data_IF_015975125491
#
_entry.id   IF_015975125491
#
_cell.length_a   1.000
_cell.length_b   1.000
_cell.length_c   1.000
_cell.angle_alpha   90.00
_cell.angle_beta   90.00
_cell.angle_gamma   90.00
#
_symmetry.space_group_name_H-M   'P 1'
#
loop_
_entity.id
_entity.type
_entity.pdbx_description
1 polymer ?
#
# COMPACT_ATOMS: atom_id res chain seq x y z
N UNK A 1 4.56 -14.81 26.62
CA UNK A 1 3.20 -13.98 25.58
C UNK A 1 2.05 -14.10 26.53
N UNK A 2 1.41 -12.46 27.03
CA UNK A 2 0.39 -12.92 27.85
C UNK A 2 -1.11 -12.94 26.59
N UNK A 3 -2.12 -13.66 26.56
CA UNK A 3 -3.19 -13.39 25.69
C UNK A 3 -4.59 -13.13 26.29
N UNK A 4 -4.22 -12.51 27.58
CA UNK A 4 -5.41 -11.83 28.01
C UNK A 4 -5.45 -10.44 28.95
N UNK A 5 -6.67 -9.73 29.38
CA UNK A 5 -6.00 -8.79 30.22
C UNK A 5 -7.60 -8.46 30.71
N UNK A 6 -7.96 -8.09 31.92
CA UNK A 6 -8.94 -7.34 33.00
C UNK A 6 -9.33 -5.75 32.43
N UNK A 7 -10.56 -5.49 32.12
CA UNK A 7 -10.74 -4.03 32.32
C UNK A 7 -12.29 -4.53 32.38
N UNK A 8 -12.37 -3.39 33.79
CA UNK A 8 -13.72 -3.18 34.17
C UNK A 8 -14.02 -4.15 35.24
N UNK A 9 -13.20 -4.81 35.38
CA UNK A 9 -13.86 -6.19 36.40
C UNK A 9 -13.77 -7.56 35.53
N UNK A 10 -14.17 -7.03 34.27
CA UNK A 10 -14.26 -8.16 33.08
C UNK A 10 -12.94 -8.57 32.54
N UNK A 11 -12.69 -9.61 32.63
CA UNK A 11 -11.56 -10.49 32.12
C UNK A 11 -11.98 -11.26 30.35
N UNK A 12 -10.71 -10.78 29.31
CA UNK A 12 -10.89 -10.79 27.81
C UNK A 12 -9.81 -11.79 28.02
N UNK A 13 -10.03 -12.39 27.36
CA UNK A 13 -9.09 -14.09 26.43
C UNK A 13 -9.22 -13.65 24.84
N UNK A 14 -8.00 -13.94 24.44
CA UNK A 14 -7.71 -14.45 23.02
C UNK A 14 -7.13 -15.88 22.98
N UNK A 15 -7.58 -16.12 21.54
CA UNK A 15 -7.51 -17.47 21.26
C UNK A 15 -5.38 -17.35 20.84
N UNK A 16 -4.95 -17.20 20.22
CA UNK A 16 -3.69 -16.71 19.42
C UNK A 16 -3.59 -15.12 19.12
N UNK A 17 -2.11 -15.08 18.77
CA UNK A 17 -1.71 -13.59 18.32
C UNK A 17 -2.75 -12.75 16.81
N UNK A 18 -2.89 -13.75 16.31
CA UNK A 18 -3.95 -13.10 15.17
C UNK A 18 -5.22 -12.83 15.50
N UNK A 19 -5.73 -13.74 16.39
CA UNK A 19 -7.01 -13.37 17.26
C UNK A 19 -6.90 -11.86 18.30
N UNK A 20 -6.04 -11.67 18.73
CA UNK A 20 -5.45 -10.47 18.83
C UNK A 20 -5.20 -8.66 18.00
N UNK A 21 -4.65 -9.22 16.72
CA UNK A 21 -4.53 -8.23 15.64
C UNK A 21 -5.67 -8.01 15.24
N UNK A 22 -6.79 -9.15 15.23
CA UNK A 22 -8.35 -9.26 14.06
C UNK A 22 -8.82 -8.14 15.32
N UNK A 23 -9.09 -8.20 16.47
CA UNK A 23 -9.66 -7.67 17.55
C UNK A 23 -9.29 -6.25 17.88
N UNK A 24 -7.78 -5.91 17.64
CA UNK A 24 -7.57 -4.64 17.96
C UNK A 24 -7.40 -4.01 16.69
N UNK A 25 -7.80 -4.32 15.67
CA UNK A 25 -8.43 -3.47 14.46
C UNK A 25 -8.84 -2.34 14.96
N UNK A 26 -8.95 -1.36 14.02
CA UNK A 26 -10.50 -0.42 14.11
C UNK A 26 -11.65 -0.77 13.79
N UNK A 27 -12.58 -0.76 13.53
CA UNK A 27 -13.49 -1.47 12.74
C UNK A 27 -13.28 -1.25 11.33
N UNK A 28 -13.54 -2.45 10.65
CA UNK A 28 -14.15 -2.47 9.13
C UNK A 28 -15.19 -3.11 8.86
N UNK A 29 -15.90 -3.06 7.90
CA UNK A 29 -16.94 -3.75 7.90
C UNK A 29 -16.88 -5.44 7.31
N UNK A 30 -15.46 -5.26 6.52
CA UNK A 30 -15.11 -6.58 6.10
C UNK A 30 -14.82 -7.41 7.60
N UNK A 31 -14.04 -7.04 8.43
CA UNK A 31 -13.39 -7.98 9.68
C UNK A 31 -14.81 -8.27 10.10
N UNK A 32 -15.99 -7.33 10.48
CA UNK A 32 -16.98 -7.55 11.12
C UNK A 32 -17.88 -9.10 10.42
N UNK A 33 -18.02 -8.81 8.69
CA UNK A 33 -18.65 -9.61 7.87
C UNK A 33 -18.12 -11.10 8.08
N UNK A 34 -16.43 -10.68 8.10
CA UNK A 34 -15.89 -12.33 8.26
C UNK A 34 -15.93 -12.86 9.68
N UNK A 35 -16.34 -12.02 10.79
CA UNK A 35 -16.89 -12.68 11.97
C UNK A 35 -15.51 -12.62 13.05
N UNK A 36 -14.45 -11.76 12.60
CA UNK A 36 -13.00 -11.76 13.59
C UNK A 36 -13.02 -10.43 13.96
N UNK A 37 -13.87 -9.43 13.87
CA UNK A 37 -13.75 -8.28 14.60
C UNK A 37 -14.31 -8.29 16.20
N UNK A 38 -13.64 -7.45 16.75
CA UNK A 38 -14.22 -7.02 17.72
C UNK A 38 -15.59 -7.42 18.05
N UNK A 39 -16.44 -7.65 19.23
CA UNK A 39 -17.73 -7.44 19.38
C UNK A 39 -17.79 -6.17 20.01
N UNK A 40 -17.22 -5.79 20.91
CA UNK A 40 -17.32 -4.55 21.17
C UNK A 40 -16.52 -3.07 21.41
N UNK A 41 -16.38 -1.74 21.38
CA UNK A 41 -15.22 -1.07 21.93
C UNK A 41 -14.86 -1.87 22.82
N UNK A 42 -14.67 -2.36 23.76
CA UNK A 42 -14.66 -2.63 25.28
C UNK A 42 -13.67 -3.50 25.12
N UNK A 43 -13.72 -4.87 24.01
CA UNK A 43 -13.04 -5.65 23.79
C UNK A 43 -11.49 -5.03 22.69
N UNK A 44 -12.02 -4.16 21.95
CA UNK A 44 -11.34 -3.84 20.99
C UNK A 44 -10.46 -3.14 21.80
N UNK A 45 -10.56 -2.32 23.19
CA UNK A 45 -9.55 -1.62 23.93
C UNK A 45 -8.44 -3.09 24.52
N UNK A 46 -9.41 -4.02 25.23
CA UNK A 46 -8.70 -4.76 26.06
C UNK A 46 -7.79 -5.71 25.00
N UNK A 47 -7.94 -6.09 23.40
CA UNK A 47 -7.23 -6.68 22.61
C UNK A 47 -6.27 -5.51 22.44
N UNK A 48 -6.35 -4.12 21.64
CA UNK A 48 -5.54 -3.23 22.14
C UNK A 48 -4.22 -2.91 23.65
N UNK A 49 -4.59 -3.59 24.17
CA UNK A 49 -3.73 -3.58 25.60
C UNK A 49 -3.04 -4.71 25.54
N UNK A 50 -3.81 -5.82 25.33
CA UNK A 50 -2.95 -6.95 25.15
C UNK A 50 -1.68 -7.23 24.00
N UNK A 51 -2.39 -6.30 22.87
CA UNK A 51 -1.32 -5.99 21.79
C UNK A 51 0.04 -5.00 22.17
N UNK A 52 -0.67 -4.17 22.71
CA UNK A 52 0.53 -3.54 23.77
C UNK A 52 1.70 -3.92 24.33
N UNK A 53 1.25 -5.23 24.92
CA UNK A 53 2.31 -5.53 25.73
C UNK A 53 2.83 -6.72 24.81
N UNK A 54 2.56 -7.11 23.86
CA UNK A 54 3.26 -7.82 22.95
C UNK A 54 4.72 -7.44 22.54
N UNK A 55 5.85 -8.48 22.42
CA UNK A 55 7.18 -8.42 21.68
C UNK A 55 7.20 -8.27 20.20
N UNK A 56 8.01 -7.39 19.44
CA UNK A 56 8.18 -7.68 17.74
C UNK A 56 8.73 -9.02 17.42
N UNK A 57 9.11 -9.75 18.60
CA UNK A 57 9.25 -11.36 18.60
C UNK A 57 8.35 -12.13 19.06
N UNK A 58 7.71 -11.70 19.78
CA UNK A 58 5.95 -12.57 20.06
C UNK A 58 5.40 -12.59 18.32
N UNK A 59 5.33 -11.29 17.54
CA UNK A 59 4.41 -11.56 16.79
C UNK A 59 5.45 -12.08 15.70
N UNK A 60 6.68 -11.73 15.19
CA UNK A 60 7.91 -12.77 14.17
C UNK A 60 7.17 -14.38 14.41
N UNK A 61 7.42 -14.99 15.58
CA UNK A 61 7.38 -16.13 15.55
C UNK A 61 6.02 -16.53 15.42
N UNK A 62 4.74 -15.71 15.25
CA UNK A 62 3.60 -16.15 15.04
C UNK A 62 2.79 -15.09 14.01
N UNK A 63 3.36 -15.68 12.64
CA UNK A 63 2.92 -14.56 11.57
C UNK A 63 1.25 -15.06 11.41
N UNK A 64 0.71 -14.95 11.12
CA UNK A 64 -0.87 -14.29 10.73
C UNK A 64 -1.21 -16.20 9.87
N UNK A 65 -0.19 -16.15 8.57
CA UNK A 65 -0.65 -17.46 7.58
C UNK A 65 0.61 -18.21 8.10
N UNK A 66 1.47 -19.50 8.02
CA UNK A 66 2.80 -20.32 8.46
C UNK A 66 3.19 -19.82 7.48
N UNK A 67 4.59 -20.00 7.84
CA UNK A 67 5.68 -19.95 6.58
C UNK A 67 5.91 -20.97 5.76
N UNK A 68 5.08 -22.35 5.79
CA UNK A 68 5.43 -23.69 4.67
C UNK A 68 4.04 -23.41 4.36
N UNK A 69 2.72 -22.50 4.24
CA UNK A 69 1.81 -22.63 3.99
C UNK A 69 1.57 -21.47 2.84
N UNK A 70 2.19 -20.37 2.86
CA UNK A 70 2.08 -19.71 2.21
C UNK A 70 3.84 -18.55 1.52
N UNK A 71 3.53 -18.73 0.33
CA UNK A 71 5.21 -17.54 -0.30
C UNK A 71 5.42 -16.31 0.14
N UNK A 72 4.11 -15.28 0.47
CA UNK A 72 4.13 -14.41 0.71
C UNK A 72 4.46 -14.00 2.03
N UNK A 73 4.58 -15.01 2.62
CA UNK A 73 5.06 -15.39 4.25
C UNK A 73 6.85 -15.64 4.50
N UNK A 74 6.77 -16.81 3.50
CA UNK A 74 8.59 -16.55 2.71
C UNK A 74 8.69 -15.77 2.55
N UNK A 75 8.59 -14.86 1.18
CA UNK A 75 9.15 -13.65 0.62
C UNK A 75 9.24 -12.41 1.62
N UNK A 76 8.31 -11.99 2.77
CA UNK A 76 8.10 -11.26 4.31
C UNK A 76 9.28 -11.64 5.20
N UNK A 77 9.33 -12.85 5.45
CA UNK A 77 10.43 -13.54 6.68
C UNK A 77 11.75 -13.43 6.08
N UNK A 78 11.88 -14.30 5.01
CA UNK A 78 13.52 -14.00 4.36
C UNK A 78 14.08 -12.72 4.48
N UNK A 79 13.30 -11.87 3.60
CA UNK A 79 13.81 -10.31 3.58
C UNK A 79 14.15 -9.66 5.02
N UNK A 80 14.01 -10.31 6.16
CA UNK A 80 14.32 -9.44 7.37
C UNK A 80 15.90 -9.48 7.64
N UNK A 81 16.39 -8.34 8.13
CA UNK A 81 17.73 -8.21 8.18
C UNK A 81 17.98 -8.54 9.82
N UNK A 82 18.82 -9.51 9.51
CA UNK A 82 18.35 -10.69 11.43
C UNK A 82 19.26 -9.51 12.69
N UNK A 83 20.46 -8.66 12.18
CA UNK A 83 21.08 -8.59 12.58
C UNK A 83 20.42 -7.09 13.04
N UNK A 84 19.57 -6.45 12.25
CA UNK A 84 18.45 -5.03 12.44
C UNK A 84 17.15 -5.10 13.67
N UNK A 85 17.06 -6.65 13.09
CA UNK A 85 15.63 -6.95 14.02
C UNK A 85 16.70 -7.56 15.50
N UNK A 86 17.34 -7.98 15.71
CA UNK A 86 18.17 -8.69 17.11
C UNK A 86 18.03 -7.07 17.81
N UNK A 87 18.32 -6.16 17.49
CA UNK A 87 18.24 -4.73 18.42
C UNK A 87 16.79 -4.55 18.66
N UNK A 88 15.75 -5.02 17.83
CA UNK A 88 14.55 -4.23 18.09
C UNK A 88 13.18 -5.48 18.62
N UNK A 89 13.76 -6.39 18.39
CA UNK A 89 12.81 -7.69 19.11
C UNK A 89 12.40 -7.92 20.44
N UNK A 90 13.28 -6.95 21.44
CA UNK A 90 12.49 -6.99 22.87
C UNK A 90 11.45 -5.63 22.87
N UNK A 91 11.41 -5.01 22.07
CA UNK A 91 10.67 -3.61 21.83
C UNK A 91 9.25 -4.37 22.02
N UNK A 92 7.95 -4.05 23.17
CA UNK A 92 6.44 -4.24 22.87
C UNK A 92 6.37 -3.49 21.99
N UNK A 93 5.26 -3.83 21.52
CA UNK A 93 4.16 -2.48 20.11
C UNK A 93 4.44 -1.53 20.86
N UNK A 94 4.03 -1.35 22.02
CA UNK A 94 3.60 0.34 22.67
C UNK A 94 5.13 0.80 22.80
N UNK A 95 6.13 0.43 23.28
CA UNK A 95 7.31 0.77 22.76
C UNK A 95 7.65 1.29 21.56
N UNK A 96 7.26 0.35 20.20
CA UNK A 96 7.76 0.92 19.24
C UNK A 96 7.32 1.56 18.78
N UNK A 97 5.85 1.96 19.40
CA UNK A 97 5.00 3.11 18.31
C UNK A 97 5.19 4.67 19.67
N UNK A 98 5.70 4.41 20.71
CA UNK A 98 6.84 5.85 21.04
C UNK A 98 7.94 5.74 20.72
N UNK A 99 8.77 4.74 20.53
CA UNK A 99 9.64 5.18 19.08
C UNK A 99 9.80 5.92 18.19
N UNK A 100 8.37 5.27 17.18
CA UNK A 100 7.85 6.17 15.72
C UNK A 100 7.32 7.46 16.51
N UNK A 101 7.01 7.50 17.36
CA UNK A 101 6.56 9.13 17.24
C UNK A 101 7.64 10.26 17.92
N UNK A 102 8.66 9.45 18.53
CA UNK A 102 9.73 10.41 19.07
C UNK A 102 10.79 10.74 18.36
N UNK A 103 11.20 9.19 17.75
CA UNK A 103 12.24 9.55 16.68
C UNK A 103 12.34 10.31 15.45
N UNK A 104 13.28 10.12 14.84
CA UNK A 104 13.79 10.97 13.36
C UNK A 104 13.70 10.06 12.77
N UNK A 105 13.68 10.59 11.09
CA UNK A 105 13.87 9.57 9.96
C UNK A 105 14.72 8.95 9.80
N UNK A 106 16.05 9.26 10.09
CA UNK A 106 16.98 8.45 10.17
C UNK A 106 16.98 7.30 11.23
N UNK A 107 16.26 7.17 12.57
CA UNK A 107 16.63 6.59 13.26
C UNK A 107 15.31 5.43 13.06
N UNK A 108 14.15 6.18 12.21
CA UNK A 108 13.51 4.74 11.95
C UNK A 108 13.80 4.10 10.64
N UNK A 109 14.57 4.94 9.63
CA UNK A 109 15.49 4.65 8.25
C UNK A 109 16.05 3.15 9.26
N UNK A 110 16.56 3.28 9.75
CA UNK A 110 17.71 2.35 10.39
C UNK A 110 16.73 1.06 10.75
N UNK A 111 15.77 0.49 10.90
CA UNK A 111 15.10 -0.16 11.70
C UNK A 111 14.35 -0.99 10.92
N UNK A 112 14.05 -0.46 9.99
CA UNK A 112 13.02 -0.85 8.77
C UNK A 112 13.23 -2.20 7.69
N UNK A 113 14.54 -2.69 7.76
CA UNK A 113 14.61 -3.95 7.44
C UNK A 113 14.59 -5.01 8.53
N UNK A 114 14.70 -4.89 9.71
CA UNK A 114 14.34 -5.58 10.33
C UNK A 114 12.98 -5.96 11.06
N UNK A 115 11.97 -5.40 10.04
CA UNK A 115 10.77 -5.47 9.96
C UNK A 115 9.82 -6.87 9.48
N UNK A 116 9.04 -6.86 9.98
CA UNK A 116 7.70 -7.73 9.41
C UNK A 116 6.34 -7.01 9.07
N UNK A 117 5.82 -7.65 8.36
CA UNK A 117 4.07 -6.67 7.66
C UNK A 117 3.42 -6.86 9.43
N UNK A 118 3.50 -7.98 10.15
CA UNK A 118 2.49 -7.95 11.08
C UNK A 118 3.08 -7.18 12.46
N UNK A 119 4.42 -6.51 12.45
CA UNK A 119 5.09 -5.66 13.39
C UNK A 119 4.24 -4.42 12.65
N UNK A 120 4.78 -3.69 11.21
CA UNK A 120 4.11 -2.78 10.77
C UNK A 120 2.61 -2.45 11.24
N UNK A 121 2.02 -3.54 11.09
CA UNK A 121 0.29 -3.91 10.80
C UNK A 121 0.41 -3.21 12.45
N UNK A 122 0.72 -4.47 13.35
CA UNK A 122 0.22 -3.89 14.71
C UNK A 122 0.71 -2.64 15.68
N UNK A 123 1.35 -2.54 15.25
CA UNK A 123 1.90 -0.48 15.36
C UNK A 123 0.82 0.23 15.22
N UNK A 124 0.58 0.27 13.92
CA UNK A 124 -0.56 0.84 13.29
C UNK A 124 -2.33 0.73 13.82
N UNK A 125 -2.63 -0.34 14.39
CA UNK A 125 -3.45 -0.72 15.36
C UNK A 125 -3.54 0.52 16.48
N UNK A 126 -2.71 0.57 17.13
CA UNK A 126 -2.43 1.41 18.52
C UNK A 126 -2.37 2.52 18.20
N UNK A 127 -1.98 3.42 17.01
CA UNK A 127 -1.76 4.82 16.56
C UNK A 127 -3.36 5.63 16.21
N UNK A 128 -3.15 6.60 17.08
CA UNK A 128 -4.79 7.24 16.40
C UNK A 128 -4.52 7.75 14.61
N UNK A 129 -5.44 8.45 14.30
CA UNK A 129 -5.58 9.08 12.82
C UNK A 129 -3.98 10.58 12.90
N UNK A 130 -4.41 10.58 13.81
CA UNK A 130 -3.17 12.27 14.43
C UNK A 130 -1.84 11.62 14.44
N UNK A 131 -1.98 10.06 15.10
CA UNK A 131 -0.49 9.63 15.27
C UNK A 131 0.20 8.82 13.91
N UNK A 132 -0.85 8.38 13.09
CA UNK A 132 -0.69 7.86 12.00
C UNK A 132 -0.37 9.34 10.56
N UNK A 133 -0.47 10.41 11.05
CA UNK A 133 -0.44 11.25 9.75
C UNK A 133 1.23 11.80 10.38
N UNK A 134 1.11 11.93 11.69
CA UNK A 134 2.39 12.44 12.82
C UNK A 134 3.76 11.48 11.95
N UNK A 135 3.42 10.48 12.50
CA UNK A 135 4.86 9.06 11.72
C UNK A 135 4.76 9.40 10.59
N UNK A 136 3.89 9.25 9.51
CA UNK A 136 4.60 9.15 8.12
C UNK A 136 5.38 10.08 7.62
N UNK A 137 4.38 11.70 8.32
CA UNK A 137 5.25 12.85 7.89
C UNK A 137 6.85 12.55 8.48
N UNK A 138 7.22 11.94 8.80
CA UNK A 138 8.85 11.26 9.21
C UNK A 138 9.35 11.14 8.40
N UNK A 139 8.78 9.91 7.35
CA UNK A 139 9.22 8.71 6.71
C UNK A 139 9.28 9.30 5.16
N UNK A 140 10.63 9.35 4.52
CA UNK A 140 10.93 10.10 3.43
C UNK A 140 11.06 8.41 2.65
N UNK A 141 10.51 8.37 1.41
CA UNK A 141 10.57 6.94 0.80
C UNK A 141 10.63 7.69 -0.98
N UNK A 142 11.64 8.35 -1.70
CA UNK A 142 11.95 8.24 -2.63
C UNK A 142 12.13 7.01 -4.01
N UNK A 143 11.86 7.29 -4.67
CA UNK A 143 11.58 6.35 -6.05
C UNK A 143 11.81 7.08 -8.04
N UNK A 144 12.58 6.67 -8.19
CA UNK A 144 12.72 6.88 -9.58
C UNK A 144 12.84 6.02 -11.39
N UNK A 145 12.03 6.58 -11.67
CA UNK A 145 11.69 5.86 -12.91
C UNK A 145 12.35 7.14 -14.34
N UNK A 146 11.69 7.23 -14.96
CA UNK A 146 12.05 8.39 -15.67
C UNK A 146 11.87 10.00 -14.86
N UNK A 147 11.28 10.01 -14.03
CA UNK A 147 11.26 10.97 -13.34
C UNK A 147 11.04 10.52 -11.53
N UNK A 148 11.61 11.87 -10.40
CA UNK A 148 11.63 10.82 -9.14
C UNK A 148 10.31 11.44 -8.45
N UNK A 149 9.50 10.30 -7.81
CA UNK A 149 8.72 10.22 -6.78
C UNK A 149 8.85 11.06 -5.50
N UNK A 150 8.45 11.33 -4.60
CA UNK A 150 8.36 11.24 -2.80
C UNK A 150 9.34 12.00 -2.38
N UNK A 151 9.53 13.36 -3.17
CA UNK A 151 10.65 14.18 -2.82
C UNK A 151 9.82 15.15 -1.41
N UNK A 152 10.53 15.49 -0.59
CA UNK A 152 9.83 16.55 0.52
C UNK A 152 9.25 17.86 -0.33
N UNK A 153 7.53 17.69 0.18
CA UNK A 153 6.92 18.83 -0.02
C UNK A 153 6.75 18.94 -1.58
N UNK A 154 6.67 17.32 -2.15
CA UNK A 154 6.20 17.52 -3.43
C UNK A 154 4.55 16.11 -3.15
N UNK A 155 3.83 16.43 -3.99
CA UNK A 155 2.73 15.64 -4.77
C UNK A 155 2.54 15.36 -5.24
N UNK A 156 2.72 14.35 -6.41
CA UNK A 156 3.00 13.56 -8.07
C UNK A 156 1.62 13.11 -7.88
N UNK A 157 1.06 13.23 -9.16
CA UNK A 157 0.10 12.79 -9.84
C UNK A 157 -0.32 11.38 -11.13
N UNK A 158 -1.13 10.60 -10.29
CA UNK A 158 -1.30 9.55 -11.82
C UNK A 158 -1.94 10.30 -12.75
N UNK A 159 -1.84 10.31 -14.06
CA UNK A 159 -2.95 10.62 -14.96
C UNK A 159 -3.90 9.10 -15.62
N UNK A 160 -5.09 9.26 -15.02
CA UNK A 160 -5.63 7.74 -15.84
C UNK A 160 -6.45 8.22 -16.70
N UNK A 161 -6.24 8.23 -18.08
CA UNK A 161 -7.16 8.46 -19.13
C UNK A 161 -7.85 7.78 -20.01
N UNK A 162 -8.56 6.76 -19.02
CA UNK A 162 -9.71 5.86 -19.18
C UNK A 162 -10.67 5.94 -20.31
N UNK A 163 -10.75 5.27 -21.01
CA UNK A 163 -11.75 5.35 -22.94
C UNK A 163 -12.42 4.15 -22.45
N UNK A 164 -13.56 4.21 -22.38
CA UNK A 164 -14.61 2.88 -22.43
C UNK A 164 -14.63 2.43 -23.75
N UNK A 165 -13.98 2.49 -24.67
CA UNK A 165 -13.58 1.47 -25.81
C UNK A 165 -12.09 1.00 -25.92
N UNK A 166 -11.71 1.63 -25.48
CA UNK A 166 -9.79 2.11 -25.41
C UNK A 166 -9.75 2.68 -26.91
N UNK A 167 -10.55 3.28 -27.59
CA UNK A 167 -10.35 4.26 -28.47
C UNK A 167 -8.86 5.18 -28.36
N UNK A 168 -8.15 5.29 -29.07
CA UNK A 168 -6.68 5.90 -29.24
C UNK A 168 -7.27 7.46 -29.24
N UNK A 169 -7.36 7.78 -30.19
CA UNK A 169 -7.93 9.39 -30.30
C UNK A 169 -8.48 9.71 -29.29
N UNK A 170 -9.88 9.51 -28.13
CA UNK A 170 -10.38 9.87 -27.10
C UNK A 170 -9.68 9.52 -25.56
N UNK A 171 -8.59 8.55 -25.56
CA UNK A 171 -7.28 8.08 -24.72
C UNK A 171 -6.42 9.39 -24.82
N UNK A 172 -5.88 9.72 -25.69
CA UNK A 172 -5.01 11.18 -25.94
C UNK A 172 -5.88 12.52 -25.65
N UNK A 173 -7.11 12.44 -26.17
CA UNK A 173 -7.48 13.75 -25.79
C UNK A 173 -7.58 13.81 -24.38
N UNK A 174 -7.92 12.78 -23.95
CA UNK A 174 -7.80 12.78 -22.51
C UNK A 174 -6.56 13.24 -21.38
N UNK A 175 -5.51 12.60 -22.18
CA UNK A 175 -4.06 12.69 -22.11
C UNK A 175 -3.53 14.23 -22.10
N UNK A 176 -4.06 14.60 -23.16
CA UNK A 176 -4.19 16.27 -23.62
C UNK A 176 -4.38 17.32 -22.27
N UNK A 177 -5.79 16.79 -22.17
CA UNK A 177 -6.56 17.76 -21.16
C UNK A 177 -5.79 17.41 -19.66
N UNK A 178 -5.55 16.37 -19.33
CA UNK A 178 -4.70 15.73 -18.28
C UNK A 178 -3.63 16.95 -17.97
N UNK A 179 -2.82 16.62 -18.82
CA UNK A 179 -1.49 17.50 -18.87
C UNK A 179 -1.32 19.01 -19.03
N UNK A 180 -2.84 19.59 -19.17
CA UNK A 180 -3.00 20.87 -19.23
C UNK A 180 -3.49 21.59 -18.22
N UNK A 181 -3.71 20.28 -17.57
CA UNK A 181 -3.85 21.16 -15.68
C UNK A 181 -3.00 20.29 -14.92
N UNK A 182 -1.74 20.24 -15.34
CA UNK A 182 -0.30 19.70 -14.69
C UNK A 182 -0.92 18.44 -14.26
N UNK A 183 -1.62 17.13 -14.50
CA UNK A 183 -1.38 15.81 -13.56
C UNK A 183 -1.12 15.15 -14.99
N UNK A 184 -0.17 13.98 -14.27
CA UNK A 184 0.69 12.95 -14.57
C UNK A 184 2.04 13.12 -14.57
N UNK A 185 2.45 14.08 -13.49
CA UNK A 185 4.08 13.63 -13.15
C UNK A 185 4.41 12.57 -12.50
N UNK A 186 3.59 11.83 -12.07
CA UNK A 186 4.19 10.59 -11.43
C UNK A 186 3.89 9.12 -12.55
N UNK A 187 2.78 9.30 -13.81
CA UNK A 187 2.40 8.54 -14.27
C UNK A 187 1.33 8.80 -15.25
N UNK A 188 1.66 8.55 -16.27
CA UNK A 188 0.49 8.24 -17.56
C UNK A 188 0.02 6.38 -17.24
N UNK A 189 -0.89 6.25 -16.78
CA UNK A 189 -1.73 5.18 -16.38
C UNK A 189 -2.71 4.60 -17.22
N UNK A 190 -3.19 4.20 -18.12
CA UNK A 190 -4.40 3.63 -18.38
C UNK A 190 -4.91 2.07 -17.81
N UNK A 191 -6.61 1.95 -17.45
CA UNK A 191 -6.68 1.41 -17.32
C UNK A 191 -7.70 0.35 -18.64
N UNK A 192 -6.89 -0.54 -19.15
CA UNK A 192 -7.59 -1.17 -20.84
C UNK A 192 -9.16 -1.65 -20.23
N UNK A 193 -9.76 -1.71 -21.22
CA UNK A 193 -11.48 -2.16 -21.38
C UNK A 193 -10.54 -3.99 -22.02
N UNK A 194 -9.76 -3.80 -22.70
CA UNK A 194 -9.84 -5.28 -23.34
C UNK A 194 -8.02 -5.54 -23.42
N UNK A 195 -7.78 -6.46 -22.13
CA UNK A 195 -6.38 -7.04 -21.89
C UNK A 195 -5.93 -7.96 -23.03
N UNK A 196 -5.59 -7.36 -23.68
CA UNK A 196 -5.15 -8.13 -24.96
C UNK A 196 -3.76 -7.52 -25.23
N UNK A 197 -2.45 -8.15 -25.55
CA UNK A 197 -1.62 -7.69 -26.06
C UNK A 197 -1.10 -6.79 -27.63
N UNK A 198 -2.44 -6.69 -28.55
CA UNK A 198 -2.35 -5.39 -29.05
C UNK A 198 -2.92 -4.50 -28.56
N UNK A 199 -3.86 -4.15 -27.86
CA UNK A 199 -3.99 -3.25 -27.53
C UNK A 199 -3.82 -2.91 -26.46
N UNK A 200 -2.60 -3.00 -25.51
CA UNK A 200 -1.64 -2.75 -24.69
C UNK A 200 -0.51 -2.28 -25.43
N UNK A 201 -0.11 -2.58 -26.16
CA UNK A 201 1.12 -2.50 -27.28
C UNK A 201 0.96 -1.60 -28.02
N UNK A 202 -0.29 -0.79 -28.82
CA UNK A 202 -0.79 0.25 -29.08
C UNK A 202 -1.20 1.47 -28.74
N UNK A 203 -1.59 1.45 -27.05
CA UNK A 203 -1.43 2.50 -25.94
C UNK A 203 -0.19 2.60 -25.33
N UNK A 204 0.78 1.59 -25.45
CA UNK A 204 2.11 2.24 -24.88
C UNK A 204 3.12 2.76 -25.62
N UNK A 205 2.79 2.56 -26.99
CA UNK A 205 2.79 3.45 -28.27
C UNK A 205 3.02 4.57 -28.49
N UNK A 206 1.76 4.82 -28.17
CA UNK A 206 0.84 6.37 -28.50
C UNK A 206 1.32 7.33 -27.30
N UNK A 207 1.43 6.41 -26.12
CA UNK A 207 1.95 7.02 -24.99
C UNK A 207 3.45 7.97 -24.91
N UNK A 208 4.11 6.87 -25.53
CA UNK A 208 5.40 6.96 -25.71
C UNK A 208 6.20 7.88 -26.88
N UNK A 209 4.98 7.99 -27.73
CA UNK A 209 5.40 8.98 -28.82
C UNK A 209 4.91 10.50 -28.55
N UNK A 210 3.29 10.29 -27.82
CA UNK A 210 3.51 11.60 -27.19
C UNK A 210 4.26 12.25 -26.35
N UNK A 211 4.97 11.64 -25.43
CA UNK A 211 5.71 12.14 -24.33
C UNK A 211 6.73 12.53 -24.89
N UNK A 212 7.56 11.65 -26.12
CA UNK A 212 8.69 11.91 -26.72
C UNK A 212 8.49 13.08 -27.80
N UNK A 213 7.39 13.51 -28.76
CA UNK A 213 7.06 14.36 -29.29
C UNK A 213 7.07 15.97 -28.35
N UNK A 214 6.44 15.90 -27.36
CA UNK A 214 6.08 17.06 -26.58
C UNK A 214 7.33 16.74 -25.35
N UNK A 215 7.90 16.38 -25.35
CA UNK A 215 9.36 16.02 -24.44
C UNK A 215 9.07 15.81 -22.83
N UNK A 216 7.78 15.49 -22.42
CA UNK A 216 6.92 15.44 -21.28
C UNK A 216 7.41 14.40 -20.66
N UNK A 217 8.28 14.78 -19.05
CA UNK A 217 8.83 14.43 -18.14
C UNK A 217 7.69 13.40 -17.37
N UNK A 218 7.69 12.22 -17.84
CA UNK A 218 6.65 11.31 -17.16
C UNK A 218 6.94 9.93 -17.16
N UNK A 219 6.46 8.82 -17.18
CA UNK A 219 6.38 7.60 -17.38
C UNK A 219 5.21 6.96 -18.19
N UNK A 220 5.16 6.26 -19.05
CA UNK A 220 3.60 5.10 -19.79
C UNK A 220 3.55 3.67 -18.51
N UNK A 221 2.26 3.50 -18.50
CA UNK A 221 1.79 2.25 -18.37
C UNK A 221 0.66 1.77 -18.76
N UNK A 222 0.34 0.67 -18.79
CA UNK A 222 -1.40 0.17 -18.89
C UNK A 222 -1.10 -1.10 -17.95
N UNK A 223 -2.40 -0.76 -17.34
CA UNK A 223 -2.71 -1.20 -16.36
C UNK A 223 -3.33 -2.86 -16.52
N UNK A 224 -2.95 -3.56 -17.13
CA UNK A 224 -3.27 -4.70 -17.93
C UNK A 224 -2.59 -6.32 -16.96
N UNK A 225 -3.21 -7.34 -16.83
CA UNK A 225 -2.19 -8.33 -16.15
C UNK A 225 -0.97 -8.39 -16.58
N UNK A 226 -0.14 -9.13 -15.68
CA UNK A 226 1.32 -8.76 -15.95
C UNK A 226 2.33 -9.88 -16.87
N UNK A 227 1.07 -10.95 -17.62
CA UNK A 227 1.27 -12.02 -18.08
C UNK A 227 1.28 -11.15 -19.79
N UNK A 228 0.02 -10.35 -19.58
CA UNK A 228 0.18 -9.53 -21.16
C UNK A 228 1.27 -8.44 -21.15
N UNK A 229 2.04 -8.07 -20.35
CA UNK A 229 2.69 -6.86 -20.44
C UNK A 229 4.00 -7.99 -20.30
N UNK A 230 4.31 -9.33 -20.35
CA UNK A 230 5.40 -9.57 -20.47
C UNK A 230 5.05 -10.17 -21.78
N UNK A 231 4.23 -10.39 -22.49
CA UNK A 231 4.26 -10.86 -23.76
C UNK A 231 4.37 -9.64 -24.71
N UNK A 232 4.23 -8.18 -24.50
CA UNK A 232 4.46 -7.34 -25.43
C UNK A 232 5.83 -6.83 -25.26
N UNK A 233 6.68 -7.25 -23.79
CA UNK A 233 8.29 -7.02 -23.85
C UNK A 233 8.91 -8.04 -24.61
N UNK A 234 8.76 -9.23 -24.61
CA UNK A 234 9.10 -10.59 -24.99
C UNK A 234 9.59 -10.29 -26.61
N UNK A 235 8.33 -9.87 -26.88
CA UNK A 235 7.60 -10.19 -28.81
C UNK A 235 8.14 -8.18 -29.55
N UNK A 236 8.95 -7.53 -28.06
CA UNK A 236 9.46 -6.11 -28.42
C UNK A 236 8.08 -5.46 -29.26
N UNK A 237 7.06 -5.44 -28.91
CA UNK A 237 6.16 -4.83 -29.75
C UNK A 237 5.75 -2.78 -29.36
N UNK A 238 6.02 -2.59 -27.86
CA UNK A 238 5.85 -1.53 -27.43
C UNK A 238 7.43 -0.70 -26.13
N UNK A 239 7.70 -0.04 -26.24
CA UNK A 239 8.40 0.93 -25.08
C UNK A 239 7.48 0.63 -23.78
N UNK A 240 8.18 0.05 -22.49
CA UNK A 240 7.07 0.41 -21.62
C UNK A 240 8.36 0.71 -20.19
N UNK A 241 7.92 2.11 -19.62
CA UNK A 241 8.56 2.56 -18.26
C UNK A 241 8.49 1.73 -16.99
N UNK A 242 7.02 1.63 -17.06
CA UNK A 242 6.30 1.02 -15.63
C UNK A 242 5.57 -0.50 -16.56
N UNK A 243 5.76 -1.91 -15.56
CA UNK A 243 4.90 -2.72 -15.34
C UNK A 243 4.10 -2.73 -14.18
N UNK A 244 2.80 -3.10 -14.37
CA UNK A 244 1.86 -3.44 -13.30
C UNK A 244 1.56 -4.19 -13.00
N UNK A 245 0.88 -4.66 -11.64
CA UNK A 245 0.27 -5.65 -11.53
C UNK A 245 0.07 -5.18 -9.70
N UNK A 246 -1.53 -5.83 -10.03
CA UNK A 246 -2.39 -5.98 -8.63
C UNK A 246 -1.71 -6.83 -7.70
N UNK A 247 -1.35 -6.90 -6.03
CA UNK A 247 -0.77 -7.73 -5.01
C UNK A 247 -2.40 -8.09 -4.32
N UNK A 248 -1.80 -9.54 -3.23
CA UNK A 248 -2.30 -9.12 -2.25
C UNK A 248 -1.60 -10.38 -1.39
N UNK A 249 -1.76 -9.90 -0.32
CA UNK A 249 -1.54 -10.61 1.31
C UNK A 249 -0.93 -11.81 1.29
N UNK A 250 -1.60 -12.50 0.65
CA UNK A 250 -1.53 -13.87 0.72
C UNK A 250 -1.32 -14.95 -1.26
N UNK A 251 -0.37 -16.08 -0.53
CA UNK A 251 -0.25 -17.11 -1.79
C UNK A 251 -2.10 -17.48 -2.43
N UNK A 252 -3.02 -17.45 -1.33
CA UNK A 252 -4.44 -18.01 -2.23
C UNK A 252 -5.00 -16.51 -2.71
N UNK A 253 -4.69 -15.31 -2.20
CA UNK A 253 -5.22 -14.41 -2.81
C UNK A 253 -4.26 -13.92 -3.97
N UNK A 254 -3.25 -13.60 -4.00
CA UNK A 254 -2.31 -13.66 -5.07
C UNK A 254 -3.08 -14.83 -6.75
N UNK A 255 -3.59 -15.86 -6.10
CA UNK A 255 -3.54 -16.62 -7.17
C UNK A 255 -4.90 -16.59 -7.85
N UNK A 256 -5.77 -16.10 -6.72
CA UNK A 256 -7.13 -15.70 -7.11
C UNK A 256 -6.69 -14.68 -8.34
N UNK A 257 -5.69 -13.66 -8.57
CA UNK A 257 -5.23 -12.50 -9.25
C UNK A 257 -4.59 -12.88 -10.75
N UNK A 258 -4.06 -14.49 -10.59
CA UNK A 258 -3.58 -14.98 -11.48
C UNK A 258 -1.97 -14.88 -11.39
N UNK A 259 -1.63 -14.71 -10.30
CA UNK A 259 -0.08 -14.60 -10.13
C UNK A 259 0.73 -15.41 -8.22
N UNK A 260 1.91 -15.18 -8.68
CA UNK A 260 2.45 -15.93 -7.38
C UNK A 260 3.85 -15.16 -7.25
N UNK A 261 4.51 -15.44 -6.53
CA UNK A 261 6.11 -14.91 -6.02
C UNK A 261 6.67 -15.36 -7.34
N UNK A 262 6.33 -16.39 -8.10
CA UNK A 262 7.83 -16.85 -9.03
C UNK A 262 7.51 -16.58 -10.54
N UNK A 263 6.00 -16.08 -10.55
CA UNK A 263 5.91 -15.47 -12.15
C UNK A 263 6.28 -14.09 -11.71
N UNK A 264 5.89 -13.08 -10.30
CA UNK A 264 6.34 -12.23 -10.20
C UNK A 264 7.88 -11.72 -10.12
N UNK A 265 8.57 -12.34 -10.12
CA UNK A 265 10.37 -12.73 -9.90
C UNK A 265 10.72 -12.73 -11.73
N UNK A 266 9.92 -13.40 -12.19
CA UNK A 266 10.27 -13.53 -13.61
C UNK A 266 9.67 -11.97 -14.24
N UNK A 267 8.78 -11.75 -14.15
CA UNK A 267 7.88 -10.61 -14.81
C UNK A 267 9.27 -8.97 -14.41
N UNK A 268 9.74 -9.25 -13.03
CA UNK A 268 10.54 -8.43 -12.51
C UNK A 268 11.81 -8.24 -13.34
N UNK A 269 12.79 -9.74 -13.35
CA UNK A 269 13.52 -9.45 -14.35
C UNK A 269 13.64 -9.50 -15.53
N UNK A 270 12.61 -9.61 -16.63
CA UNK A 270 12.27 -9.60 -17.85
C UNK A 270 12.08 -7.93 -17.69
N UNK A 271 11.88 -7.00 -17.30
CA UNK A 271 11.75 -5.86 -16.99
C UNK A 271 12.86 -5.21 -16.46
N UNK A 272 13.57 -5.49 -15.77
CA UNK A 272 15.08 -5.02 -15.61
C UNK A 272 15.34 -5.26 -16.83
N UNK A 273 15.88 -6.36 -17.41
CA UNK A 273 16.39 -6.24 -19.06
C UNK A 273 15.84 -5.71 -20.12
N UNK A 274 14.74 -5.40 -20.24
CA UNK A 274 14.02 -4.84 -21.34
C UNK A 274 13.07 -3.41 -21.52
N UNK A 275 12.84 -2.43 -19.92
CA UNK A 275 12.29 -1.27 -19.75
C UNK A 275 12.98 -0.07 -21.03
N UNK A 276 12.25 0.15 -20.97
CA UNK A 276 12.61 1.94 -21.80
C UNK A 276 12.92 2.78 -20.60
N UNK A 277 12.20 2.88 -19.75
CA UNK A 277 13.11 3.91 -18.30
C UNK A 277 14.25 3.59 -18.14
N UNK A 278 14.78 5.04 -17.72
CA UNK A 278 15.99 5.18 -16.90
C UNK A 278 16.20 4.95 -16.00
N UNK A 279 15.84 4.76 -15.06
CA UNK A 279 15.87 4.63 -13.59
C UNK A 279 15.34 3.54 -13.07
N UNK A 280 16.10 3.24 -11.89
CA UNK A 280 15.84 2.03 -11.17
C UNK A 280 14.68 1.55 -10.84
N UNK A 281 14.04 2.08 -10.64
CA UNK A 281 12.64 1.89 -10.09
C UNK A 281 11.22 1.55 -11.12
N UNK A 282 11.17 1.01 -11.45
CA UNK A 282 10.31 0.40 -12.94
C UNK A 282 8.79 -0.66 -12.41
N UNK A 283 8.50 -1.15 -11.39
CA UNK A 283 7.10 -1.70 -11.20
C UNK A 283 6.23 -0.60 -10.64
N UNK A 284 5.18 -0.94 -10.73
CA UNK A 284 4.37 -0.34 -10.11
C UNK A 284 2.77 -1.22 -10.01
N UNK A 285 2.42 -1.04 -8.44
CA UNK A 285 1.71 -2.18 -7.87
C UNK A 285 0.34 -1.38 -7.65
N UNK A 286 -0.88 -2.21 -7.77
CA UNK A 286 -1.96 -1.50 -7.01
C UNK A 286 -2.48 -2.78 -5.31
N UNK A 287 -2.83 -2.34 -4.66
CA UNK A 287 -3.05 -2.73 -3.85
C UNK A 287 -4.78 -2.22 -3.05
N UNK A 288 -4.99 -2.65 -1.91
CA UNK A 288 -6.75 -2.08 -1.36
C UNK A 288 -6.71 -3.58 -0.14
N UNK A 289 -7.59 -2.54 1.12
CA UNK A 289 -8.00 -3.61 2.31
C UNK A 289 -9.07 -3.91 1.50
N UNK A 290 -9.40 -5.19 1.89
CA UNK A 290 -10.63 -6.08 1.95
C UNK A 290 -10.42 -7.25 0.50
N UNK A 291 -9.30 -7.10 -0.41
CA UNK A 291 -8.85 -8.03 -1.32
C UNK A 291 -8.85 -9.09 -0.96
N UNK A 292 -8.08 -9.65 0.22
CA UNK A 292 -7.91 -11.12 0.67
C UNK A 292 -9.54 -11.66 0.96
N UNK A 293 -10.05 -10.80 1.56
CA UNK A 293 -11.20 -11.15 2.02
C UNK A 293 -12.39 -11.20 1.23
N UNK A 294 -12.08 -10.55 0.07
CA UNK A 294 -13.08 -10.93 -1.27
C UNK A 294 -12.62 -12.16 -2.22
N UNK A 295 -11.38 -12.39 -1.95
CA UNK A 295 -10.86 -13.96 -2.82
C UNK A 295 -10.69 -14.67 -1.63
N UNK A 296 -11.56 -14.83 -0.49
CA UNK A 296 -11.57 -16.23 0.21
C UNK A 296 -10.23 -16.38 1.15
N UNK A 297 -9.52 -15.54 0.64
CA UNK A 297 -7.83 -15.86 0.65
C UNK A 297 -7.10 -14.83 2.67
N UNK A 298 -8.17 -14.98 3.16
CA UNK A 298 -7.35 -14.38 4.58
C UNK A 298 -7.01 -14.85 5.61
N UNK A 299 -6.88 -16.22 5.67
CA UNK A 299 -6.64 -17.17 6.66
C UNK A 299 -7.18 -16.56 7.95
N UNK A 300 -8.20 -15.96 7.77
CA UNK A 300 -9.01 -15.55 8.84
C UNK A 300 -7.89 -14.40 10.11
N UNK A 301 -6.81 -13.16 9.08
CA UNK A 301 -6.68 -12.56 9.66
C UNK A 301 -7.53 -11.15 8.86
N UNK A 302 -7.62 -9.97 10.02
CA UNK A 302 -7.79 -8.72 9.55
C UNK A 302 -7.33 -8.08 8.48
N UNK A 303 -8.14 -7.37 7.32
CA UNK A 303 -8.00 -6.54 6.54
C UNK A 303 -6.52 -5.37 6.42
N UNK A 304 -6.42 -4.88 7.91
CA UNK A 304 -5.07 -4.11 7.98
C UNK A 304 -3.73 -4.96 7.79
N UNK A 305 -4.00 -6.31 8.30
CA UNK A 305 -2.81 -7.13 8.44
C UNK A 305 -2.16 -7.64 7.10
N UNK A 306 -4.06 -7.69 6.02
CA UNK A 306 -3.14 -8.67 5.17
C UNK A 306 -2.75 -7.52 3.74
N UNK A 307 -2.91 -5.75 4.16
CA UNK A 307 -2.89 -4.78 3.58
C UNK A 307 -1.18 -4.70 3.74
N UNK A 308 -1.08 -4.86 5.05
CA UNK A 308 0.58 -4.71 5.34
C UNK A 308 1.36 -5.55 4.60
N UNK A 309 1.03 -6.98 4.65
CA UNK A 309 1.33 -8.22 4.08
C UNK A 309 1.86 -7.97 2.29
N UNK A 310 1.24 -7.21 1.60
CA UNK A 310 0.93 -7.00 0.42
C UNK A 310 2.48 -6.03 0.34
N UNK A 311 2.91 -5.23 1.22
CA UNK A 311 3.63 -4.22 0.81
C UNK A 311 5.17 -4.59 1.08
N UNK A 312 5.08 -5.63 2.35
CA UNK A 312 6.03 -6.44 1.95
C UNK A 312 6.56 -7.19 1.29
N UNK A 313 5.29 -7.82 0.28
CA UNK A 313 5.53 -8.61 -1.29
C UNK A 313 6.16 -7.52 -1.73
N UNK A 314 5.39 -6.28 -2.17
CA UNK A 314 5.76 -5.18 -3.30
C UNK A 314 7.02 -5.25 -2.67
N UNK A 315 7.59 -4.49 -1.47
CA UNK A 315 8.66 -3.98 -0.85
C UNK A 315 9.71 -5.19 -2.25
N UNK A 316 9.88 -6.14 -2.14
CA UNK A 316 10.72 -7.08 -3.15
C UNK A 316 11.32 -6.79 -4.16
N UNK A 317 10.40 -6.14 -4.87
CA UNK A 317 9.96 -5.62 -6.10
C UNK A 317 11.18 -4.15 -6.07
N UNK A 318 11.33 -3.41 -5.30
CA UNK A 318 11.94 -2.24 -5.33
C UNK A 318 10.95 -1.10 -6.41
N UNK A 319 9.30 -1.21 -5.81
CA UNK A 319 8.79 -0.58 -7.07
C UNK A 319 8.77 0.65 -7.10
N UNK A 320 8.36 1.49 -8.36
CA UNK A 320 8.39 2.87 -8.22
C UNK A 320 6.99 3.26 -7.58
N UNK A 321 6.01 2.99 -7.61
CA UNK A 321 4.68 3.53 -7.25
C UNK A 321 4.07 2.31 -6.42
N UNK A 322 3.50 2.11 -5.23
CA UNK A 322 2.54 1.28 -4.54
C UNK A 322 1.27 2.24 -4.40
N UNK A 323 0.21 1.89 -5.07
CA UNK A 323 -0.98 2.91 -5.13
C UNK A 323 -1.90 2.42 -4.74
N UNK A 324 -2.49 2.38 -2.95
CA UNK A 324 -3.71 1.73 -2.33
C UNK A 324 -4.94 2.40 -3.03
N UNK A 325 -6.07 1.71 -3.70
CA UNK A 325 -7.27 2.08 -3.74
C UNK A 325 -8.04 1.85 -2.62
N UNK A 326 -8.30 3.06 -1.72
CA UNK A 326 -9.07 3.02 -0.86
C UNK A 326 -10.72 3.27 -1.29
N UNK A 327 -11.19 1.95 -0.29
CA UNK A 327 -12.58 2.36 -1.31
C UNK A 327 -13.04 1.63 -2.31
N UNK A 328 -12.30 0.96 -3.32
CA UNK A 328 -12.71 0.57 -4.69
C UNK A 328 -12.96 -1.24 -4.36
N UNK A 329 -12.76 -1.64 -3.38
CA UNK A 329 -13.40 -3.30 -3.05
C UNK A 329 -15.03 -3.46 -2.77
N UNK A 330 -15.19 -2.40 -2.01
CA UNK A 330 -16.42 -2.45 -2.19
C UNK A 330 -17.21 -1.95 -0.52
N UNK A 331 -18.14 -1.06 -0.45
CA UNK A 331 -18.81 -0.85 1.39
C UNK A 331 -18.95 -2.47 2.02
N UNK A 332 -18.96 -3.65 1.58
CA UNK A 332 -18.50 -4.77 2.38
C UNK A 332 -17.46 -4.69 3.26
N UNK A 333 -16.20 -4.05 2.62
CA UNK A 333 -15.17 -4.10 2.94
C UNK A 333 -14.77 -3.01 4.04
N UNK A 334 -15.18 -2.16 3.44
CA UNK A 334 -15.41 -0.18 3.83
C UNK A 334 -16.66 0.32 4.24
N UNK A 335 -17.31 0.34 5.17
CA UNK A 335 -18.81 0.70 4.37
C UNK A 335 -18.73 2.43 4.40
N UNK A 336 -18.09 3.28 5.29
CA UNK A 336 -18.52 4.51 5.31
C UNK A 336 -16.92 5.38 5.40
N UNK A 337 -17.35 6.45 5.47
CA UNK A 337 -16.60 7.37 5.17
C UNK A 337 -15.25 7.69 6.28
N UNK A 338 -15.61 7.10 7.42
CA UNK A 338 -14.87 7.40 8.52
C UNK A 338 -13.90 5.63 8.28
N UNK A 339 -14.05 5.20 8.17
CA UNK A 339 -13.49 3.15 7.82
C UNK A 339 -12.64 3.58 6.56
N UNK A 340 -13.05 4.29 5.32
CA UNK A 340 -12.01 4.67 4.42
C UNK A 340 -11.30 5.64 4.63
N UNK A 341 -11.45 6.83 5.37
CA UNK A 341 -10.20 7.44 6.01
C UNK A 341 -9.51 7.11 6.60
N UNK A 342 -9.83 6.48 7.57
CA UNK A 342 -8.67 5.33 8.57
C UNK A 342 -8.04 4.45 7.96
N UNK A 343 -8.80 3.30 6.71
CA UNK A 343 -7.85 2.36 6.01
C UNK A 343 -6.67 3.29 4.85
N UNK A 344 -7.00 4.31 4.28
CA UNK A 344 -5.99 5.11 3.71
C UNK A 344 -4.70 5.89 4.48
N UNK A 345 -5.18 6.12 5.71
CA UNK A 345 -4.03 6.57 7.04
C UNK A 345 -3.23 5.68 6.99
N UNK A 346 -3.76 4.38 7.26
CA UNK A 346 -3.01 3.32 7.80
C UNK A 346 -2.62 2.65 6.71
N UNK A 347 -2.70 2.19 5.53
CA UNK A 347 -2.39 2.00 4.35
C UNK A 347 -0.85 2.93 4.00
N UNK A 348 -0.83 4.47 3.83
CA UNK A 348 -0.18 5.37 3.48
C UNK A 348 0.98 5.15 4.62
N UNK A 349 0.39 5.06 5.70
CA UNK A 349 1.84 4.95 7.38
C UNK A 349 2.71 3.67 6.88
N UNK A 350 1.76 2.63 7.27
CA UNK A 350 2.53 1.26 6.75
C UNK A 350 3.14 1.15 5.62
N UNK A 351 2.79 1.66 4.64
CA UNK A 351 3.89 1.31 3.04
C UNK A 351 4.90 1.89 3.13
N UNK A 352 4.96 3.60 3.89
CA UNK A 352 6.29 4.74 4.22
C UNK A 352 6.84 3.72 5.45
N UNK A 353 6.42 3.09 6.35
CA UNK A 353 6.94 2.47 7.62
C UNK A 353 7.93 1.18 6.80
N UNK A 354 7.63 0.59 5.89
CA UNK A 354 7.73 -0.43 5.00
C UNK A 354 8.99 0.05 4.36
N UNK A 355 8.87 1.10 3.98
CA UNK A 355 9.94 1.72 2.46
C UNK A 355 9.81 1.82 1.34
N UNK A 356 8.06 1.62 1.24
CA UNK A 356 8.39 1.79 0.04
C UNK A 356 6.97 3.18 -0.78
N UNK A 357 7.47 3.73 -2.43
CA UNK A 357 6.68 4.91 -2.45
C UNK A 357 5.53 4.25 -2.10
N UNK A 358 4.24 5.66 -1.77
CA UNK A 358 2.96 4.81 -1.27
C UNK A 358 2.49 6.48 -2.36
N UNK A 359 1.11 5.84 -2.95
CA UNK A 359 -0.02 6.42 -3.74
C UNK A 359 -1.11 6.08 -2.82
N UNK A 360 -2.16 6.72 -3.05
CA UNK A 360 -3.23 6.74 -2.95
C UNK A 360 -4.31 7.06 -3.73
N UNK A 361 -5.40 6.21 -4.03
CA UNK A 361 -6.19 6.73 -5.16
C UNK A 361 -7.65 6.80 -3.70
N UNK A 362 -8.06 8.05 -3.77
CA UNK A 362 -9.04 8.77 -2.49
C UNK A 362 -10.24 8.34 -3.51
N UNK A 363 -10.66 7.20 -3.00
CA UNK A 363 -12.13 7.00 -3.45
C UNK A 363 -13.19 6.13 -2.85
N UNK A 364 -14.27 6.29 -3.17
CA UNK A 364 -15.19 5.20 -2.35
C UNK A 364 -16.17 4.98 -3.83
N UNK A 365 -16.65 3.46 -3.21
CA UNK A 365 -17.94 2.92 -4.70
C UNK A 365 -19.61 3.68 -4.40
N UNK A 366 -20.36 3.74 -5.22
CA UNK A 366 -21.41 4.04 -5.43
C UNK A 366 -22.19 3.63 -4.17
N UNK A 367 -21.80 2.46 -3.29
CA UNK A 367 -22.84 1.76 -2.40
C UNK A 367 -22.45 2.41 -0.77
N UNK A 368 -21.15 2.92 -1.21
CA UNK A 368 -20.53 3.55 0.19
C UNK A 368 -21.60 4.59 0.77
N UNK A 369 -21.50 4.83 2.03
CA UNK A 369 -22.14 5.81 3.32
C UNK A 369 -20.42 6.72 3.36
N UNK A 370 -20.62 7.71 1.83
CA UNK A 370 -19.27 8.32 1.90
C UNK A 370 -19.66 9.38 0.50
N UNK A 371 -19.19 10.54 0.79
CA UNK A 371 -19.73 11.71 -0.08
C UNK A 371 -18.17 12.38 -0.59
N UNK A 372 -18.28 13.64 -1.39
CA UNK A 372 -17.15 14.38 -1.83
C UNK A 372 -16.19 14.89 -0.49
N UNK A 373 -16.97 15.64 1.53
CA UNK A 373 -16.29 15.92 2.19
C UNK A 373 -15.50 14.78 2.93
N UNK A 374 -15.45 13.32 2.46
CA UNK A 374 -15.05 12.78 3.08
C UNK A 374 -13.29 12.45 2.18
N UNK A 375 -13.55 12.09 0.91
CA UNK A 375 -12.90 12.20 -0.30
C UNK A 375 -11.64 13.75 0.46
N UNK A 376 -12.74 14.40 0.78
CA UNK A 376 -11.65 15.85 0.64
C UNK A 376 -10.86 15.73 1.87
N UNK A 377 -11.69 15.55 3.12
CA UNK A 377 -10.84 15.08 4.13
C UNK A 377 -9.41 14.11 4.36
N UNK A 378 -9.94 13.12 3.95
CA UNK A 378 -8.73 12.09 3.35
C UNK A 378 -7.50 12.69 2.83
N UNK A 379 -8.02 12.97 1.81
CA UNK A 379 -6.53 13.90 0.73
C UNK A 379 -6.04 15.29 1.46
N UNK A 380 -6.75 15.78 2.24
CA UNK A 380 -6.08 16.88 3.19
C UNK A 380 -5.52 16.16 4.36
N UNK A 381 -5.70 14.95 4.84
CA UNK A 381 -4.74 14.23 6.03
C UNK A 381 -3.76 13.93 5.38
N UNK A 382 -3.76 12.95 4.07
CA UNK A 382 -3.00 12.66 3.33
C UNK A 382 -1.71 13.65 2.72
N UNK A 383 -2.44 14.87 2.13
CA UNK A 383 -1.28 16.18 1.81
C UNK A 383 -0.79 16.79 3.34
N UNK A 384 -1.42 16.19 4.29
CA UNK A 384 -0.62 16.62 5.48
C UNK A 384 0.38 15.94 6.58
N UNK A 385 0.32 14.85 5.99
CA UNK A 385 1.42 13.62 5.72
C UNK A 385 2.23 14.07 5.52
N UNK A 386 2.67 14.41 3.94
CA UNK A 386 4.01 14.68 3.11
C UNK A 386 4.22 16.31 3.31
N UNK A 387 3.36 17.11 4.02
CA UNK A 387 4.78 18.01 4.29
C UNK A 387 5.48 18.26 4.91
N UNK A 388 6.50 18.68 4.60
CA UNK A 388 7.73 19.10 5.40
C UNK A 388 7.37 20.35 6.36
N UNK A 389 8.00 20.34 7.65
CA UNK A 389 7.98 21.14 8.45
C UNK A 389 9.01 22.22 7.63
N UNK A 390 8.79 23.34 6.92
CA UNK A 390 9.57 24.56 7.00
C UNK A 390 9.57 25.45 8.30
N UNK A 391 11.27 25.25 8.37
CA UNK A 391 11.83 25.94 9.91
C UNK A 391 10.84 26.75 10.25
N UNK A 392 11.30 27.50 11.17
CA UNK A 392 10.78 28.64 12.32
C UNK A 392 10.48 29.88 11.25
N UNK A 393 10.92 30.00 9.84
CA UNK A 393 10.05 30.84 8.82
C UNK A 393 8.79 31.02 8.61
N UNK A 394 8.60 30.16 8.54
CA UNK A 394 7.09 29.75 8.06
C UNK A 394 6.24 30.20 9.08
N UNK A 395 6.81 30.25 10.48
CA UNK A 395 5.75 30.70 11.70
C UNK A 395 5.92 31.94 11.41
N UNK A 396 6.43 33.36 10.66
CA UNK A 396 6.14 34.27 10.58
C UNK A 396 5.35 34.56 9.45
N UNK A 397 4.95 33.62 7.81
CA UNK A 397 4.29 33.73 7.11
C UNK A 397 2.47 33.46 7.27
N UNK A 398 2.15 33.13 8.15
CA UNK A 398 1.21 32.50 8.72
C UNK A 398 0.25 33.45 10.02
N UNK A 399 0.87 34.47 10.13
CA UNK A 399 0.56 35.50 11.15
C UNK A 399 -0.18 36.19 10.42
#
# INVERSE_FOLDING_TARGET
MKLKTTLFGQTYSFRDVKDVLAKANEEKSGDMLAGIAAQSTVERVAAKAVLADMTLEDLRKNPVVPYEEDDVTRADQDAVNEAVYDQIKSLTVGEFREFLLSANDFDIAAIRSGLTSEMVAAVAKLMTNMDLVYAAKKLHVEATCNTTIGRPGTLSTRLQPNHATDDPEGIMASVMEGISYGIGDAVIGLNPVVDTIGSVSDILKEFKTFMNKWQIPTQNCVLAHVTTQMKVLEQNLAPMDLMFQSLAGSEVASRAFGINVALMDEAYALMKERKSSTGPNFMYFETGQGSELSADGNHGADQLVMEARCYAFAKRYHPFLVNTVVGFIGPEYLYDGRQMIRAGLEDHFMGKLTGIPMGCDVCYTNHMRADQNDLENLAMMLTRSEERRVGKECLRLCR
#
